data_IF_258817743745
#
_entry.id   IF_258817743745
#
_cell.length_a   1.000
_cell.length_b   1.000
_cell.length_c   1.000
_cell.angle_alpha   90.00
_cell.angle_beta   90.00
_cell.angle_gamma   90.00
#
_symmetry.space_group_name_H-M   'P 1'
#
loop_
_entity.id
_entity.type
_entity.pdbx_description
1 polymer ?
#
# COMPACT_ATOMS: atom_id res chain seq x y z
N UNK A 1 14.93 -9.92 -9.38
CA UNK A 1 13.94 -10.97 -8.50
C UNK A 1 13.39 -10.14 -7.35
N UNK A 2 12.19 -10.15 -7.86
CA UNK A 2 11.32 -9.74 -6.20
C UNK A 2 11.46 -10.38 -4.85
N UNK A 3 11.63 -10.38 -3.98
CA UNK A 3 12.29 -10.92 -2.75
C UNK A 3 10.97 -10.62 -1.80
N UNK A 4 10.26 -12.09 -1.58
CA UNK A 4 8.93 -11.52 -0.86
C UNK A 4 8.66 -12.50 0.55
N UNK A 5 8.17 -12.18 1.86
CA UNK A 5 8.47 -12.61 2.73
C UNK A 5 6.62 -13.12 2.85
N UNK A 6 6.50 -14.01 3.29
CA UNK A 6 5.26 -14.51 3.66
C UNK A 6 4.63 -14.43 5.07
N UNK A 7 3.78 -14.02 5.62
CA UNK A 7 3.30 -13.66 7.04
C UNK A 7 1.95 -14.21 6.95
N UNK A 8 1.37 -15.49 7.56
CA UNK A 8 0.13 -16.03 7.87
C UNK A 8 0.30 -16.91 8.98
N UNK A 9 -0.94 -16.88 9.72
CA UNK A 9 -0.87 -18.18 10.81
C UNK A 9 -1.58 -19.54 10.36
N UNK A 10 -1.78 -19.66 8.97
CA UNK A 10 -2.03 -20.97 8.30
C UNK A 10 -1.01 -21.23 7.65
N UNK A 11 -0.62 -22.67 8.17
CA UNK A 11 0.90 -22.97 7.35
C UNK A 11 0.42 -23.75 5.65
N UNK A 12 -0.50 -24.41 5.67
CA UNK A 12 -1.19 -24.44 4.56
C UNK A 12 -1.16 -23.49 3.29
N UNK A 13 -2.21 -22.76 3.79
CA UNK A 13 -2.25 -21.49 3.04
C UNK A 13 -0.96 -20.70 2.25
N UNK A 14 0.27 -20.67 3.64
CA UNK A 14 1.55 -20.09 3.35
C UNK A 14 2.31 -20.90 2.31
N UNK A 15 2.29 -22.33 2.27
CA UNK A 15 2.93 -23.32 1.38
C UNK A 15 2.13 -23.33 0.02
N UNK A 16 0.91 -23.20 0.06
CA UNK A 16 0.11 -23.04 -1.08
C UNK A 16 0.32 -21.72 -1.93
N UNK A 17 0.89 -20.28 -1.33
CA UNK A 17 0.94 -19.49 -2.21
C UNK A 17 2.44 -19.29 -2.23
N UNK A 18 3.44 -19.68 -1.48
CA UNK A 18 4.88 -20.18 -1.77
C UNK A 18 5.05 -21.01 -3.11
N UNK A 19 4.54 -22.09 -3.23
CA UNK A 19 4.18 -23.18 -4.51
C UNK A 19 3.79 -21.96 -5.74
N UNK A 20 2.84 -21.50 -5.49
CA UNK A 20 2.47 -20.29 -7.06
C UNK A 20 3.36 -19.24 -7.20
N UNK A 21 4.39 -18.85 -6.31
CA UNK A 21 5.42 -17.88 -6.54
C UNK A 21 6.70 -18.26 -6.92
N UNK A 22 6.57 -19.26 -6.39
CA UNK A 22 8.21 -20.13 -6.47
C UNK A 22 7.92 -20.42 -8.53
N UNK A 23 6.72 -20.50 -8.64
CA UNK A 23 6.50 -21.10 -10.61
C UNK A 23 6.84 -19.68 -10.96
N UNK A 24 7.52 -18.69 -10.34
CA UNK A 24 7.50 -17.46 -11.64
C UNK A 24 8.93 -16.95 -11.27
N UNK A 25 9.35 -16.99 -12.57
CA UNK A 25 11.32 -16.43 -12.81
C UNK A 25 11.47 -15.35 -12.33
N UNK A 26 10.68 -14.34 -11.50
CA UNK A 26 10.75 -13.07 -11.28
C UNK A 26 10.70 -12.71 -9.68
N UNK A 27 10.37 -14.44 -9.31
CA UNK A 27 9.85 -13.56 -7.49
C UNK A 27 10.80 -14.92 -7.05
N UNK A 28 10.76 -14.23 -5.52
CA UNK A 28 11.72 -15.50 -4.42
C UNK A 28 11.20 -15.27 -3.14
N UNK A 29 10.56 -16.09 -2.45
CA UNK A 29 10.14 -16.30 -1.11
C UNK A 29 11.66 -16.62 -0.28
N UNK A 30 11.47 -15.48 0.24
CA UNK A 30 13.22 -15.10 1.16
C UNK A 30 12.80 -15.37 2.64
N UNK A 31 11.75 -15.77 2.96
CA UNK A 31 11.04 -16.00 4.29
C UNK A 31 9.38 -16.13 4.58
N UNK A 32 9.41 -17.12 6.07
CA UNK A 32 7.92 -16.82 6.35
C UNK A 32 7.99 -16.61 7.66
N UNK A 33 6.84 -16.76 8.66
CA UNK A 33 6.54 -16.03 9.79
C UNK A 33 5.01 -16.53 9.72
N UNK A 34 4.71 -16.80 11.22
CA UNK A 34 3.78 -17.50 11.81
C UNK A 34 2.93 -16.32 12.38
N UNK A 35 3.44 -15.48 12.65
CA UNK A 35 2.67 -14.31 13.42
C UNK A 35 3.50 -13.10 13.10
N UNK A 36 2.81 -11.89 13.32
CA UNK A 36 3.70 -10.11 13.48
C UNK A 36 5.08 -10.06 14.43
N UNK A 37 5.34 -10.81 15.29
CA UNK A 37 6.61 -10.74 16.24
C UNK A 37 7.19 -11.35 15.33
N UNK A 38 7.42 -12.83 14.76
CA UNK A 38 8.06 -13.40 13.92
C UNK A 38 8.49 -12.70 12.41
N UNK A 39 7.69 -12.44 12.41
CA UNK A 39 7.49 -11.60 10.70
C UNK A 39 8.47 -10.33 11.06
N UNK A 40 8.53 -9.41 12.33
CA UNK A 40 9.52 -8.57 12.33
C UNK A 40 10.77 -8.53 12.20
N UNK A 41 11.16 -9.75 12.86
CA UNK A 41 12.96 -10.62 12.63
C UNK A 41 12.61 -10.79 11.48
N UNK A 42 11.96 -11.71 10.69
CA UNK A 42 12.36 -12.08 9.80
C UNK A 42 12.33 -11.29 8.39
N UNK A 43 11.93 -10.31 8.40
CA UNK A 43 12.41 -8.43 7.49
C UNK A 43 12.88 -8.30 7.74
N UNK A 44 13.60 -7.72 9.43
CA UNK A 44 15.10 -7.30 9.50
C UNK A 44 16.13 -8.25 8.92
N UNK A 45 16.14 -9.59 8.69
CA UNK A 45 17.24 -10.16 8.36
C UNK A 45 17.42 -10.40 7.00
N UNK A 46 16.51 -10.65 6.44
CA UNK A 46 16.01 -11.12 4.81
C UNK A 46 15.83 -9.70 3.98
N UNK A 47 15.36 -8.56 4.53
CA UNK A 47 15.34 -7.15 3.49
C UNK A 47 14.06 -7.50 2.44
N UNK A 48 12.90 -8.13 2.56
CA UNK A 48 12.37 -8.15 1.39
C UNK A 48 12.02 -7.04 0.56
N UNK A 49 11.24 -6.79 -0.34
CA UNK A 49 10.84 -6.14 -1.24
C UNK A 49 9.02 -5.73 -1.09
N UNK A 50 8.67 -6.73 -0.68
CA UNK A 50 7.66 -6.96 -0.36
C UNK A 50 7.27 -8.21 0.80
N UNK A 51 6.04 -7.56 1.47
CA UNK A 51 5.68 -8.92 2.22
C UNK A 51 4.11 -8.49 2.30
N UNK A 52 3.47 -10.28 2.49
CA UNK A 52 2.40 -10.56 2.41
C UNK A 52 1.91 -10.71 3.47
N UNK A 53 0.92 -9.89 4.20
CA UNK A 53 0.73 -10.26 5.35
C UNK A 53 -0.64 -10.49 5.65
N UNK A 54 -1.00 -11.40 6.58
CA UNK A 54 -1.86 -11.71 6.95
C UNK A 54 -2.67 -10.79 7.82
N UNK A 55 -3.81 -10.29 7.77
CA UNK A 55 -4.64 -9.42 8.72
C UNK A 55 -4.55 -10.04 10.68
N UNK A 56 -5.39 -10.93 10.64
CA UNK A 56 -5.70 -11.84 11.58
C UNK A 56 -4.80 -13.13 11.88
N UNK A 57 -4.21 -13.10 12.78
CA UNK A 57 -2.89 -13.52 13.39
C UNK A 57 -2.45 -13.35 14.93
N UNK A 58 -2.39 -15.01 15.68
CA UNK A 58 -2.39 -14.67 16.80
C UNK A 58 -1.14 -14.17 17.41
N UNK A 59 -0.67 -13.15 18.53
CA UNK A 59 0.40 -13.06 19.58
C UNK A 59 0.33 -11.17 19.13
N UNK A 60 1.13 -11.51 17.50
CA UNK A 60 1.04 -9.66 17.07
C UNK A 60 -0.08 -9.81 15.44
N UNK A 61 -1.14 -9.17 15.49
CA UNK A 61 -2.04 -9.17 14.34
C UNK A 61 -1.21 -8.48 13.36
N UNK A 62 -2.03 -8.14 11.92
CA UNK A 62 -1.17 -7.95 10.58
C UNK A 62 -1.64 -6.02 11.08
N UNK A 63 -2.64 -5.75 11.58
CA UNK A 63 -2.46 -4.19 11.72
C UNK A 63 -1.32 -3.82 12.82
N UNK A 64 -0.83 -4.35 13.90
CA UNK A 64 0.13 -4.19 14.66
C UNK A 64 1.27 -4.22 13.95
N UNK A 65 1.49 -4.83 13.19
CA UNK A 65 2.44 -5.76 12.67
C UNK A 65 3.14 -4.31 11.53
N UNK A 66 2.10 -3.85 10.54
CA UNK A 66 2.03 -2.68 10.21
C UNK A 66 2.83 -1.88 10.43
N UNK A 67 2.02 -1.35 11.70
CA UNK A 67 2.43 -0.38 12.73
C UNK A 67 3.64 -0.08 13.46
N UNK A 68 3.92 -0.99 13.65
CA UNK A 68 5.13 -1.60 14.08
C UNK A 68 6.65 -1.22 13.06
N UNK A 69 6.17 -1.47 11.75
CA UNK A 69 7.32 -1.69 11.01
C UNK A 69 7.52 -0.56 10.62
N UNK A 70 6.25 0.71 10.50
CA UNK A 70 6.39 2.17 10.10
C UNK A 70 6.56 3.03 10.71
N UNK A 71 5.74 3.34 11.95
CA UNK A 71 5.80 4.24 13.15
C UNK A 71 7.46 3.95 14.06
N UNK A 72 8.21 4.55 13.54
CA UNK A 72 9.17 5.20 13.34
C UNK A 72 10.37 4.61 14.83
N UNK A 73 9.92 3.77 15.29
CA UNK A 73 10.76 2.99 16.46
C UNK A 73 11.47 1.81 15.69
N UNK A 74 11.93 1.90 14.17
CA UNK A 74 12.84 1.34 13.81
C UNK A 74 13.57 2.63 12.59
N UNK A 75 13.77 3.40 13.12
CA UNK A 75 14.04 4.73 12.28
C UNK A 75 15.45 4.66 11.65
N UNK A 76 16.34 3.38 12.02
CA UNK A 76 17.51 3.50 11.28
C UNK A 76 17.40 3.00 9.39
N UNK A 77 16.39 2.98 8.70
CA UNK A 77 16.15 2.64 7.29
C UNK A 77 15.51 3.85 6.84
N UNK A 78 15.61 4.37 5.15
CA UNK A 78 15.08 5.56 4.90
C UNK A 78 13.91 5.11 4.00
N UNK A 79 13.10 5.64 4.00
CA UNK A 79 11.14 5.15 3.70
C UNK A 79 11.50 4.77 2.65
N UNK A 80 12.73 4.50 1.49
CA UNK A 80 12.63 3.45 0.86
C UNK A 80 12.78 2.60 0.30
N UNK A 81 13.83 2.25 1.70
CA UNK A 81 14.27 0.68 2.06
C UNK A 81 13.35 -0.28 2.75
N UNK A 82 12.09 0.58 3.11
CA UNK A 82 10.63 -0.41 4.13
C UNK A 82 10.25 -1.18 2.94
N UNK A 83 10.04 -2.18 3.42
CA UNK A 83 9.17 -2.93 2.06
C UNK A 83 7.89 -2.90 1.70
N UNK A 84 7.24 -3.02 0.62
CA UNK A 84 5.81 -2.67 0.52
C UNK A 84 5.35 -3.91 1.07
N UNK A 85 4.03 -3.40 1.91
CA UNK A 85 2.96 -3.97 2.08
C UNK A 85 1.87 -4.63 1.95
N UNK A 86 1.47 -5.99 0.83
CA UNK A 86 0.54 -6.35 0.58
C UNK A 86 -0.26 -6.93 1.77
N UNK A 87 -1.64 -6.46 2.14
CA UNK A 87 -2.48 -7.31 3.20
C UNK A 87 -3.49 -8.10 2.44
N UNK A 88 -3.45 -9.43 3.39
CA UNK A 88 -4.04 -10.83 2.98
C UNK A 88 -5.33 -10.92 3.91
N UNK A 89 -6.52 -10.55 3.45
CA UNK A 89 -7.78 -10.40 3.95
C UNK A 89 -8.83 -11.68 3.48
N UNK A 90 -9.76 -12.15 4.77
CA UNK A 90 -10.75 -12.91 3.56
C UNK A 90 -11.83 -12.41 3.26
N UNK A 91 -11.85 -10.96 3.84
CA UNK A 91 -13.54 -10.07 3.49
C UNK A 91 -12.95 -8.69 2.89
N UNK A 92 -13.54 -8.48 1.60
CA UNK A 92 -13.30 -6.83 1.30
C UNK A 92 -14.34 -6.43 1.84
N UNK A 93 -13.40 -4.77 2.32
CA UNK A 93 -13.94 -3.80 3.09
C UNK A 93 -14.21 -4.38 4.28
N UNK A 94 -12.52 -4.74 4.92
CA UNK A 94 -12.01 -5.04 6.26
C UNK A 94 -11.79 -3.78 6.88
N UNK A 95 -12.48 -3.20 8.20
CA UNK A 95 -12.21 -2.06 9.15
C UNK A 95 -10.07 -2.25 9.57
N UNK A 96 -9.99 -3.48 9.36
CA UNK A 96 -8.31 -3.61 9.79
C UNK A 96 -7.73 -3.58 8.63
N UNK A 97 -8.26 -4.18 7.28
CA UNK A 97 -7.71 -3.88 6.28
C UNK A 97 -7.21 -2.11 5.84
N UNK A 98 -8.18 -1.61 6.32
CA UNK A 98 -8.14 0.16 6.54
C UNK A 98 -7.33 0.63 6.79
N UNK A 99 -7.48 0.79 8.13
CA UNK A 99 -6.14 0.77 9.59
C UNK A 99 -5.08 0.35 8.80
N UNK A 100 -4.48 -0.49 8.70
CA UNK A 100 -3.67 -1.06 7.86
C UNK A 100 -3.01 -0.31 6.81
N UNK A 101 -3.52 -0.24 5.64
CA UNK A 101 -3.10 0.76 4.22
C UNK A 101 -3.33 2.09 5.31
N UNK A 102 -4.29 2.83 6.26
CA UNK A 102 -3.91 3.96 6.93
C UNK A 102 -1.95 4.23 7.56
N UNK A 103 -1.70 3.20 8.28
CA UNK A 103 -0.78 2.79 8.91
C UNK A 103 0.18 2.74 7.81
N UNK A 104 0.49 2.50 6.53
CA UNK A 104 0.99 2.44 5.91
C UNK A 104 1.17 1.07 4.68
N UNK A 105 0.10 0.25 4.37
CA UNK A 105 -0.02 -0.61 3.69
C UNK A 105 -0.04 -0.03 2.65
N UNK A 106 0.46 -1.43 1.17
CA UNK A 106 0.59 -0.66 -0.02
C UNK A 106 -0.49 -0.80 -0.38
N UNK A 107 -1.86 -1.81 -0.15
CA UNK A 107 -2.43 -2.44 -1.05
C UNK A 107 -3.07 -3.63 -0.02
N UNK A 108 -4.22 -4.42 -0.66
CA UNK A 108 -4.77 -5.63 0.09
C UNK A 108 -5.08 -6.67 -1.31
N UNK A 109 -5.22 -7.81 -0.77
CA UNK A 109 -5.67 -8.62 -2.06
C UNK A 109 -6.68 -9.99 -0.65
N UNK A 110 -7.70 -9.96 -1.57
CA UNK A 110 -8.70 -11.52 -0.48
C UNK A 110 -7.74 -12.63 -0.99
N UNK A 111 -7.84 -13.59 0.14
CA UNK A 111 -7.29 -14.35 0.23
C UNK A 111 -7.67 -16.18 -0.60
N UNK A 112 -8.89 -15.77 -1.45
CA UNK A 112 -9.29 -16.36 -2.38
C UNK A 112 -9.34 -15.64 -3.74
N UNK A 113 -8.45 -14.86 -3.94
CA UNK A 113 -7.84 -14.24 -4.98
C UNK A 113 -7.11 -15.49 -5.92
N UNK A 114 -7.36 -15.46 -7.35
CA UNK A 114 -6.48 -16.62 -8.35
C UNK A 114 -4.98 -16.31 -7.84
N UNK A 115 -4.38 -17.21 -8.14
CA UNK A 115 -2.35 -17.21 -8.27
C UNK A 115 -2.09 -15.95 -9.22
N UNK A 116 -2.52 -16.44 -10.58
CA UNK A 116 -2.38 -15.27 -11.37
C UNK A 116 -2.31 -13.52 -10.97
N UNK A 117 -4.09 -13.47 -10.22
CA UNK A 117 -4.26 -12.09 -9.52
C UNK A 117 -3.12 -11.68 -8.48
N UNK A 118 -2.37 -12.19 -7.85
CA UNK A 118 -1.90 -12.30 -6.87
C UNK A 118 -0.44 -12.04 -7.11
N UNK A 119 -0.13 -12.30 -8.08
CA UNK A 119 1.71 -12.18 -8.68
C UNK A 119 1.52 -10.91 -9.47
N UNK A 120 0.15 -11.01 -10.72
CA UNK A 120 0.13 -9.48 -10.78
C UNK A 120 0.26 -8.39 -9.70
N UNK A 121 -0.26 -8.09 -8.46
CA UNK A 121 -0.69 -7.47 -7.62
C UNK A 121 1.29 -6.77 -6.89
N UNK A 122 1.52 -8.27 -6.77
CA UNK A 122 2.95 -7.91 -6.44
C UNK A 122 3.78 -7.37 -7.66
N UNK A 123 3.65 -7.85 -8.81
CA UNK A 123 5.05 -6.62 -9.34
C UNK A 123 3.86 -5.58 -9.46
N UNK A 124 2.89 -5.13 -9.64
CA UNK A 124 2.22 -3.89 -9.75
C UNK A 124 2.83 -3.20 -8.17
N UNK A 125 2.71 -3.60 -7.05
CA UNK A 125 2.86 -2.95 -5.79
C UNK A 125 4.62 -2.70 -5.85
N UNK A 126 5.06 -3.53 -6.13
CA UNK A 126 6.74 -3.47 -6.30
C UNK A 126 7.26 -2.34 -7.30
N UNK A 127 6.74 -2.22 -8.15
CA UNK A 127 6.66 -1.25 -9.54
C UNK A 127 5.89 0.12 -9.17
N UNK A 128 5.55 0.46 -7.69
CA UNK A 128 5.26 1.56 -7.40
C UNK A 128 3.50 2.17 -7.75
N UNK A 129 3.29 0.69 -8.28
CA UNK A 129 1.58 0.77 -8.35
C UNK A 129 0.61 0.49 -7.59
N UNK A 130 -0.84 0.64 -7.41
CA UNK A 130 -1.38 0.44 -6.00
C UNK A 130 -2.25 -0.76 -6.83
N UNK A 131 -2.66 -2.24 -5.61
CA UNK A 131 -3.60 -3.21 -5.88
C UNK A 131 -4.50 -2.90 -5.05
N UNK A 132 -5.44 -1.11 -5.62
CA UNK A 132 -6.53 -1.29 -4.68
C UNK A 132 -7.56 -0.51 -5.96
N UNK A 133 -8.79 -1.28 -5.89
CA UNK A 133 -10.01 -0.58 -6.81
C UNK A 133 -10.28 0.73 -5.76
N UNK A 134 -10.48 2.02 -6.44
CA UNK A 134 -10.66 3.40 -5.68
C UNK A 134 -11.75 3.67 -5.13
N UNK A 135 -12.32 2.98 -5.34
CA UNK A 135 -14.43 3.09 -5.38
C UNK A 135 -13.93 2.44 -4.33
N UNK A 136 -13.53 1.44 -3.73
CA UNK A 136 -13.23 0.27 -2.37
C UNK A 136 -12.26 1.11 -1.36
N UNK A 137 -11.68 2.12 -1.36
CA UNK A 137 -10.40 3.09 -0.50
C UNK A 137 -11.81 4.63 -0.12
N UNK A 138 -12.30 4.90 -1.03
CA UNK A 138 -13.55 6.15 -1.16
C UNK A 138 -14.90 5.33 0.14
N UNK A 139 -14.88 4.41 -0.17
CA UNK A 139 -16.21 3.81 0.89
C UNK A 139 -15.49 3.64 2.16
N UNK A 140 -14.12 2.88 1.98
CA UNK A 140 -13.51 2.58 3.63
C UNK A 140 -13.18 3.81 4.57
N UNK A 141 -13.20 4.89 3.55
CA UNK A 141 -12.69 6.14 4.38
C UNK A 141 -14.10 6.59 4.80
N UNK A 142 -15.00 6.75 4.08
CA UNK A 142 -16.10 8.00 4.09
C UNK A 142 -16.78 7.58 5.80
N UNK A 143 -17.10 6.34 6.10
CA UNK A 143 -17.41 6.35 7.61
C UNK A 143 -16.89 7.11 8.60
N UNK A 144 -15.76 8.18 8.18
CA UNK A 144 -15.60 8.81 9.71
C UNK A 144 -15.38 9.97 9.78
N UNK A 145 -15.99 10.49 8.29
CA UNK A 145 -16.26 11.74 7.87
C UNK A 145 -17.38 12.42 8.70
N UNK A 146 -18.30 12.35 9.68
CA UNK A 146 -19.15 12.77 9.91
C UNK A 146 -19.33 13.82 11.32
N UNK A 147 -19.12 15.35 11.34
CA UNK A 147 -19.37 16.38 11.85
C UNK A 147 -18.51 17.46 12.45
N UNK A 148 -17.57 17.11 11.60
CA UNK A 148 -16.52 18.76 11.86
C UNK A 148 -15.97 19.63 10.34
N UNK A 149 -15.83 20.96 10.31
CA UNK A 149 -15.34 21.65 9.10
C UNK A 149 -13.88 21.18 8.82
N UNK A 150 -13.82 20.52 7.13
CA UNK A 150 -12.47 20.49 6.89
C UNK A 150 -11.04 21.23 7.38
N UNK A 151 -10.00 21.03 8.22
CA UNK A 151 -9.50 21.15 8.44
C UNK A 151 -8.17 22.23 7.32
N UNK A 152 -7.72 23.00 7.60
CA UNK A 152 -6.69 24.02 6.49
C UNK A 152 -5.91 22.61 5.91
N UNK A 153 -5.92 22.76 4.54
CA UNK A 153 -5.15 22.19 3.97
C UNK A 153 -3.45 22.40 4.62
N UNK A 154 -2.93 21.44 4.48
CA UNK A 154 -0.89 20.74 5.17
C UNK A 154 -0.39 22.05 4.25
N UNK A 155 0.72 22.35 4.87
CA UNK A 155 1.71 23.31 4.34
C UNK A 155 2.64 22.88 3.39
N UNK A 156 2.72 21.65 3.31
CA UNK A 156 3.37 20.65 2.44
C UNK A 156 2.27 20.73 1.13
N UNK A 157 0.99 20.29 1.48
CA UNK A 157 0.21 20.63 0.41
C UNK A 157 0.35 22.00 -0.63
N UNK A 158 0.22 23.02 0.24
CA UNK A 158 0.77 23.99 -0.44
C UNK A 158 1.68 24.17 -1.31
N UNK A 159 2.97 23.52 -1.07
CA UNK A 159 4.01 23.39 -1.93
C UNK A 159 4.07 22.96 -3.22
N UNK A 160 3.00 21.84 -3.66
CA UNK A 160 2.94 21.88 -4.40
C UNK A 160 2.30 22.41 -5.37
N UNK A 161 2.69 22.26 -6.86
CA UNK A 161 2.51 23.29 -8.05
C UNK A 161 1.15 23.07 -8.41
N UNK A 162 0.68 24.06 -9.03
CA UNK A 162 -0.83 23.88 -9.69
C UNK A 162 -1.17 22.69 -10.40
N UNK A 163 -0.13 22.59 -11.46
CA UNK A 163 -0.17 20.96 -11.88
C UNK A 163 -0.40 19.96 -11.20
N UNK A 164 0.94 19.57 -10.29
CA UNK A 164 1.04 18.51 -8.98
C UNK A 164 -0.31 18.73 -8.25
N UNK A 165 -1.17 19.80 -7.56
CA UNK A 165 -2.25 19.49 -7.20
C UNK A 165 -3.41 18.93 -7.84
N UNK A 166 -3.90 19.47 -9.51
CA UNK A 166 -4.44 18.52 -10.39
C UNK A 166 -3.82 16.81 -10.44
N UNK A 167 -2.76 16.42 -10.76
CA UNK A 167 -2.86 15.28 -10.57
C UNK A 167 -2.55 14.53 -9.05
N UNK A 168 -2.82 15.18 -8.25
CA UNK A 168 -2.80 14.66 -6.42
C UNK A 168 -4.39 14.55 -6.28
N UNK A 169 -5.04 15.25 -7.08
CA UNK A 169 -6.94 15.03 -6.82
C UNK A 169 -7.04 14.42 -7.89
N UNK A 170 -6.61 13.63 -8.70
CA UNK A 170 -6.89 12.78 -10.15
C UNK A 170 -6.34 11.59 -9.14
N UNK A 171 -5.11 11.33 -8.37
CA UNK A 171 -4.44 10.07 -8.05
C UNK A 171 -5.51 9.86 -6.95
N UNK A 172 -6.25 10.66 -5.72
CA UNK A 172 -6.69 10.93 -5.11
C UNK A 172 -8.48 10.28 -4.88
N UNK A 173 -9.31 10.52 -6.35
CA UNK A 173 -10.06 9.50 -7.03
C UNK A 173 -9.83 8.26 -7.45
N UNK A 174 -8.54 7.76 -7.79
CA UNK A 174 -7.72 6.56 -8.01
C UNK A 174 -7.67 6.12 -9.42
N UNK A 175 -8.06 7.17 -10.80
CA UNK A 175 -7.11 7.07 -11.50
C UNK A 175 -5.81 7.39 -11.70
N UNK A 176 -6.08 5.86 -12.89
CA UNK A 176 -4.43 5.27 -12.85
C UNK A 176 -3.64 6.30 -13.94
N UNK A 177 -2.32 6.18 -14.13
CA UNK A 177 -1.59 7.03 -14.81
C UNK A 177 -1.90 7.32 -16.52
N UNK A 178 -2.34 6.14 -16.96
CA UNK A 178 -2.79 6.29 -18.54
C UNK A 178 -4.51 7.21 -18.00
N UNK A 179 -4.77 6.74 -17.54
CA UNK A 179 -6.13 7.86 -17.34
C UNK A 179 -6.03 9.33 -16.83
N UNK A 180 -5.15 9.47 -16.38
CA UNK A 180 -4.76 10.67 -16.01
C UNK A 180 -4.08 11.60 -17.46
N UNK A 181 -3.38 10.36 -18.33
CA UNK A 181 -2.58 11.06 -19.23
C UNK A 181 -3.33 11.81 -20.33
N UNK A 182 -4.80 10.72 -20.23
CA UNK A 182 -5.62 11.22 -21.00
C UNK A 182 -6.65 12.24 -21.15
N UNK A 183 -6.54 12.32 -19.61
CA UNK A 183 -7.33 13.36 -18.93
C UNK A 183 -6.40 14.95 -19.13
N UNK A 184 -5.07 14.84 -18.77
CA UNK A 184 -4.59 15.91 -18.82
C UNK A 184 -3.73 16.62 -20.13
N UNK A 185 -3.99 15.54 -21.11
CA UNK A 185 -3.63 15.64 -22.27
C UNK A 185 -1.36 15.38 -22.66
N UNK A 186 -1.84 14.96 -21.43
CA UNK A 186 -0.04 14.71 -21.54
C UNK A 186 0.46 12.82 -21.72
N UNK A 187 1.64 12.76 -21.84
CA UNK A 187 2.17 11.22 -21.38
C UNK A 187 2.49 10.46 -20.40
N UNK A 188 1.98 9.19 -20.33
CA UNK A 188 2.27 8.34 -18.70
C UNK A 188 3.06 8.73 -17.85
N UNK A 189 4.29 9.08 -19.08
CA UNK A 189 5.77 9.20 -18.48
C UNK A 189 5.97 10.30 -17.76
N UNK A 190 5.09 11.40 -18.09
CA UNK A 190 4.87 12.66 -17.38
C UNK A 190 4.04 12.64 -16.25
N UNK A 191 2.71 11.98 -15.99
CA UNK A 191 2.22 11.35 -15.48
C UNK A 191 3.26 10.81 -14.34
N UNK A 192 3.73 9.71 -14.25
CA UNK A 192 4.47 9.42 -13.47
C UNK A 192 5.42 10.30 -12.75
N UNK A 193 6.24 10.96 -13.58
CA UNK A 193 6.87 12.05 -12.83
C UNK A 193 6.36 13.11 -12.23
N UNK A 194 5.13 13.38 -12.22
CA UNK A 194 4.47 14.27 -11.35
C UNK A 194 4.29 13.32 -9.97
N UNK A 195 3.54 12.18 -10.07
CA UNK A 195 3.41 11.20 -8.86
C UNK A 195 4.99 11.04 -7.82
N UNK A 196 5.82 11.31 -8.83
CA UNK A 196 6.69 10.79 -7.97
C UNK A 196 7.73 12.12 -7.52
N UNK A 197 7.23 12.68 -8.02
CA UNK A 197 7.71 14.70 -7.64
C UNK A 197 6.33 14.56 -6.10
N UNK A 198 5.11 14.21 -6.53
CA UNK A 198 4.15 14.40 -4.81
C UNK A 198 4.35 13.82 -3.90
N UNK A 199 4.50 12.52 -4.31
CA UNK A 199 5.25 11.53 -2.97
C UNK A 199 6.56 12.44 -2.04
N UNK A 200 7.85 12.26 -2.99
CA UNK A 200 9.06 13.07 -2.44
C UNK A 200 8.22 14.37 -1.81
N UNK A 201 7.76 15.22 -2.51
CA UNK A 201 7.24 16.65 -1.50
C UNK A 201 6.39 16.60 -0.26
N UNK A 202 5.18 15.53 -0.42
CA UNK A 202 4.54 14.92 0.95
C UNK A 202 5.02 14.16 1.88
N UNK A 203 6.21 13.64 1.37
CA UNK A 203 7.27 12.78 2.07
C UNK A 203 6.06 11.57 2.46
N UNK A 204 5.44 10.75 1.47
CA UNK A 204 4.82 10.26 1.10
C UNK A 204 5.63 8.41 0.63
N UNK A 205 5.07 7.31 0.89
CA UNK A 205 6.07 6.64 0.34
C UNK A 205 5.27 5.68 -1.01
N UNK A 206 3.88 5.58 -1.01
CA UNK A 206 3.42 5.38 -2.58
C UNK A 206 2.26 5.99 -2.77
N UNK A 207 1.52 5.54 -3.65
CA UNK A 207 0.02 6.06 -4.46
C UNK A 207 -0.93 5.56 -3.29
N UNK A 208 -1.00 4.70 -2.75
CA UNK A 208 -1.88 4.52 -1.85
C UNK A 208 -1.72 5.97 -0.92
N UNK A 209 -0.80 6.09 -0.23
CA UNK A 209 -0.57 7.30 1.00
C UNK A 209 -0.73 8.25 0.39
N UNK A 210 -1.00 8.76 -0.97
CA UNK A 210 -1.93 10.39 -1.63
C UNK A 210 -3.34 9.97 -1.83
N UNK A 211 -3.85 8.84 -1.33
CA UNK A 211 -5.39 8.89 -1.15
C UNK A 211 -5.34 9.01 -0.18
N UNK A 212 -4.77 8.24 0.84
CA UNK A 212 -4.94 8.51 2.21
C UNK A 212 -4.69 9.67 2.67
N UNK A 213 -3.93 10.57 2.51
CA UNK A 213 -3.00 12.06 2.58
C UNK A 213 -4.70 12.59 2.34
N UNK A 214 -5.24 12.41 0.96
CA UNK A 214 -6.28 13.37 0.52
C UNK A 214 -7.71 13.39 1.74
N UNK A 215 -7.93 11.71 2.11
CA UNK A 215 -8.86 11.67 2.64
C UNK A 215 -9.04 12.10 4.06
N UNK A 216 -7.68 12.02 4.94
CA UNK A 216 -7.75 12.76 6.24
C UNK A 216 -7.46 14.02 6.42
N UNK A 217 -6.91 14.14 4.75
CA UNK A 217 -7.27 16.01 4.91
C UNK A 217 -8.25 16.84 4.27
N UNK A 218 -9.18 15.82 4.44
CA UNK A 218 -10.50 16.12 3.23
C UNK A 218 -9.80 16.82 1.55
N UNK A 219 -8.87 16.44 0.90
CA UNK A 219 -8.44 17.26 -0.34
C UNK A 219 -9.62 16.32 -1.14
N UNK A 220 -9.98 15.35 -1.32
CA UNK A 220 -10.63 14.68 -2.07
C UNK A 220 -12.32 15.80 -2.41
N UNK A 221 -12.32 17.10 -3.56
CA UNK A 221 -12.96 17.89 -3.66
C UNK A 221 -13.78 17.38 -4.74
N UNK A 222 -15.34 17.79 -5.03
CA UNK A 222 -16.12 17.39 -5.77
C UNK A 222 -15.81 17.82 -7.03
#
# INVERSE_FOLDING_TARGET
MIRIVLVDDQELFRGGVRVALDAQDDMEVVGEAGDGSEALAVIDATRPDVVLLDIRMPVMDGVETVRALFDGARTALQPSELPRVIVLTTFALDRAAATAIRHGASGFVLKDATPAFLTAAIRAVHAGSTVLAADELGELFATDVLAAPPPPPPSSFRELSAREQAVFRLVARGLSNSEIAEREFVSESTVKTQVSSILTKLALRDRVQIVVFAHDHRLVGD
#
